data_IF_945895472815
#
_entry.id   IF_945895472815
#
_cell.length_a   1.000
_cell.length_b   1.000
_cell.length_c   1.000
_cell.angle_alpha   90.00
_cell.angle_beta   90.00
_cell.angle_gamma   90.00
#
_symmetry.space_group_name_H-M   'P 1'
#
loop_
_entity.id
_entity.type
_entity.pdbx_description
1 polymer ?
#
# COMPACT_ATOMS: atom_id res chain seq x y z
N UNK A 1 15.59 -9.67 6.80
CA UNK A 1 15.56 -10.35 4.79
C UNK A 1 16.41 -9.59 4.27
N UNK A 2 17.38 -9.71 3.49
CA UNK A 2 18.23 -8.86 2.70
C UNK A 2 17.53 -7.60 1.44
N UNK A 3 18.24 -6.70 1.35
CA UNK A 3 17.99 -5.91 0.61
C UNK A 3 17.34 -6.21 -0.93
N UNK A 4 18.01 -7.41 -1.49
CA UNK A 4 17.12 -8.15 -2.57
C UNK A 4 16.28 -8.61 -2.18
N UNK A 5 15.77 -8.90 -1.20
CA UNK A 5 14.43 -10.11 -1.05
C UNK A 5 13.14 -8.90 -0.77
N UNK A 6 13.67 -7.43 -0.36
CA UNK A 6 13.07 -6.49 -0.44
C UNK A 6 12.33 -5.77 -1.67
N UNK A 7 13.47 -5.71 -2.36
CA UNK A 7 13.38 -5.65 -3.86
C UNK A 7 12.08 -6.54 -4.64
N UNK A 8 12.89 -7.98 -4.39
CA UNK A 8 11.61 -8.60 -4.75
C UNK A 8 10.45 -8.82 -4.59
N UNK A 9 10.16 -7.94 -3.34
CA UNK A 9 8.40 -7.89 -2.89
C UNK A 9 8.11 -7.06 -3.50
N UNK A 10 8.84 -5.93 -3.74
CA UNK A 10 8.21 -4.63 -4.18
C UNK A 10 7.90 -4.39 -4.88
N UNK A 11 8.77 -5.80 -6.07
CA UNK A 11 8.17 -6.07 -7.47
C UNK A 11 7.00 -6.64 -7.61
N UNK A 12 6.97 -7.25 -6.52
CA UNK A 12 4.86 -8.41 -6.53
C UNK A 12 4.24 -7.36 -6.37
N UNK A 13 4.55 -6.14 -5.06
CA UNK A 13 3.42 -5.05 -4.99
C UNK A 13 3.40 -4.04 -6.35
N UNK A 14 4.29 -4.06 -6.89
CA UNK A 14 3.94 -3.24 -8.35
C UNK A 14 3.41 -4.02 -9.56
N UNK A 15 3.52 -5.13 -9.24
CA UNK A 15 2.78 -5.64 -10.40
C UNK A 15 1.07 -5.87 -9.87
N UNK A 16 0.91 -5.68 -8.72
CA UNK A 16 -0.50 -5.74 -8.18
C UNK A 16 -1.33 -4.10 -8.50
N UNK A 17 0.08 -2.84 -8.27
CA UNK A 17 -0.27 -1.36 -8.43
C UNK A 17 -0.72 -1.45 -9.86
N UNK A 18 -0.25 -2.25 -11.16
CA UNK A 18 -0.15 -2.24 -12.18
C UNK A 18 -2.00 -2.77 -12.43
N UNK A 19 -2.28 -3.88 -11.92
CA UNK A 19 -3.87 -4.75 -11.67
C UNK A 19 -4.88 -3.31 -11.24
N UNK A 20 -4.32 -2.77 -10.30
CA UNK A 20 -5.18 -1.18 -10.15
C UNK A 20 -5.36 -0.64 -11.38
N UNK A 21 -4.59 0.17 -11.48
CA UNK A 21 -4.34 0.99 -12.73
C UNK A 21 -5.13 0.57 -13.79
N UNK A 22 -5.27 -0.61 -14.19
CA UNK A 22 -6.08 -1.54 -14.86
C UNK A 22 -7.67 -1.59 -14.83
N UNK A 23 -7.70 -1.56 -13.40
CA UNK A 23 -9.23 -1.92 -13.31
C UNK A 23 -10.12 -0.27 -13.01
N UNK A 24 -9.03 0.91 -13.35
CA UNK A 24 -9.57 2.62 -13.47
C UNK A 24 -9.29 2.79 -12.14
N UNK A 25 -8.52 2.07 -11.09
CA UNK A 25 -8.15 2.58 -9.62
C UNK A 25 -6.35 3.32 -9.92
N UNK A 26 -6.49 3.97 -8.53
CA UNK A 26 -4.79 4.46 -8.65
C UNK A 26 -4.46 3.22 -8.12
N UNK A 27 -2.80 3.25 -8.75
CA UNK A 27 -2.13 1.92 -9.09
C UNK A 27 -1.79 1.81 -7.17
N UNK A 28 -1.91 1.29 -6.22
CA UNK A 28 -1.27 1.00 -5.21
C UNK A 28 -1.53 -0.57 -5.02
N UNK A 29 -0.02 -1.14 -4.92
CA UNK A 29 -0.34 -2.51 -4.13
C UNK A 29 0.53 -2.92 -3.41
N UNK A 30 0.20 -4.20 -2.68
CA UNK A 30 0.38 -4.27 -1.37
C UNK A 30 0.78 -6.26 -1.09
N UNK A 31 1.70 -6.92 -0.79
CA UNK A 31 1.99 -8.06 -0.58
C UNK A 31 2.34 -8.16 1.47
N UNK A 32 1.61 -9.56 1.63
CA UNK A 32 1.97 -9.76 2.67
C UNK A 32 3.09 -10.44 3.02
N UNK A 33 4.11 -11.19 3.51
CA UNK A 33 5.28 -11.67 3.42
C UNK A 33 5.99 -12.29 4.60
N UNK A 34 5.72 -14.04 5.09
CA UNK A 34 5.60 -14.66 6.15
C UNK A 34 6.49 -16.05 5.86
N UNK A 35 7.96 -15.93 6.27
CA UNK A 35 9.04 -17.25 6.02
C UNK A 35 9.81 -16.89 4.52
N UNK A 36 9.55 -15.67 3.83
CA UNK A 36 10.04 -15.73 2.72
C UNK A 36 9.21 -16.20 1.72
N UNK A 37 7.69 -15.94 2.21
CA UNK A 37 6.89 -16.75 1.08
C UNK A 37 5.61 -15.47 0.76
N UNK A 38 4.93 -15.53 -0.25
CA UNK A 38 3.59 -14.33 0.53
C UNK A 38 2.61 -15.45 0.66
N UNK A 39 1.98 -14.59 1.47
CA UNK A 39 0.74 -15.01 2.57
C UNK A 39 -0.12 -14.25 2.19
N UNK A 40 -0.16 -12.85 1.49
CA UNK A 40 -1.61 -12.35 1.28
C UNK A 40 -1.10 -11.25 -0.14
N UNK A 41 -2.56 -10.98 -1.05
CA UNK A 41 -2.12 -9.66 -1.76
C UNK A 41 -3.14 -8.95 -2.15
N UNK A 42 -2.99 -7.86 -2.16
CA UNK A 42 -4.23 -6.82 -2.21
C UNK A 42 -3.41 -5.40 -3.43
N UNK A 43 -4.84 -5.18 -4.45
CA UNK A 43 -4.10 -3.76 -5.09
C UNK A 43 -5.65 -2.91 -4.20
N UNK A 44 -5.38 -1.54 -4.56
CA UNK A 44 -6.61 -0.94 -4.31
C UNK A 44 -7.24 -0.86 -5.23
N UNK A 45 -8.60 -0.94 -4.50
CA UNK A 45 -9.94 -0.78 -5.59
C UNK A 45 -11.30 -0.17 -5.01
N UNK A 46 -10.75 0.68 -4.30
CA UNK A 46 -12.68 1.65 -3.39
C UNK A 46 -13.23 1.66 -4.87
N UNK A 47 -12.79 2.31 -6.16
CA UNK A 47 -14.07 2.40 -6.62
C UNK A 47 -15.03 0.74 -6.97
N UNK A 48 -14.42 0.34 -7.53
CA UNK A 48 -14.44 -1.16 -8.05
C UNK A 48 -15.50 -1.87 -6.84
N UNK A 49 -15.02 -1.89 -5.68
CA UNK A 49 -15.70 -2.69 -4.67
C UNK A 49 -16.80 -2.17 -3.86
N UNK A 50 -16.62 -0.39 -3.66
CA UNK A 50 -17.95 0.73 -3.21
C UNK A 50 -17.20 0.58 -1.92
N UNK A 51 -16.16 0.58 -1.26
CA UNK A 51 -15.85 0.15 -0.19
C UNK A 51 -14.43 1.30 0.07
N UNK A 52 -14.86 2.60 0.72
CA UNK A 52 -14.28 3.67 1.37
C UNK A 52 -12.79 2.79 1.82
N UNK A 53 -12.45 1.61 2.56
CA UNK A 53 -11.44 0.72 3.14
C UNK A 53 -10.71 -0.18 1.77
N UNK A 54 -11.24 0.06 0.95
CA UNK A 54 -10.35 -1.00 -0.12
C UNK A 54 -9.15 -0.53 -0.50
N UNK A 55 -8.17 -0.23 0.58
CA UNK A 55 -6.89 0.07 0.40
C UNK A 55 -5.97 -1.55 0.12
N UNK A 56 -4.95 -0.77 -1.07
CA UNK A 56 -4.29 -2.31 -0.88
C UNK A 56 -3.82 -3.05 0.29
N UNK A 57 -3.42 -2.39 1.11
CA UNK A 57 -2.57 -2.82 2.08
C UNK A 57 -4.09 -3.33 3.42
N UNK A 58 -5.28 -3.22 3.23
CA UNK A 58 -6.14 -3.48 4.12
C UNK A 58 -6.92 -5.23 3.44
N UNK A 59 -6.64 -4.68 2.35
CA UNK A 59 -6.79 -5.95 0.98
C UNK A 59 -5.75 -7.11 1.27
N UNK A 60 -4.75 -6.63 1.26
CA UNK A 60 -3.82 -7.61 1.27
C UNK A 60 -3.65 -8.36 3.52
N UNK A 61 -3.88 -7.22 4.32
CA UNK A 61 -4.32 -7.91 4.92
C UNK A 61 -5.47 -8.54 5.66
N UNK A 62 -6.53 -8.33 5.18
CA UNK A 62 -8.06 -9.61 4.79
C UNK A 62 -7.41 -11.02 4.36
N UNK A 63 -6.55 -11.08 2.99
CA UNK A 63 -6.44 -12.13 2.28
C UNK A 63 -5.59 -13.07 3.50
N UNK A 64 -4.55 -12.31 3.67
CA UNK A 64 -3.70 -12.98 4.46
C UNK A 64 -3.44 -13.47 6.27
N UNK A 65 -4.76 -12.59 6.47
CA UNK A 65 -5.37 -13.13 7.77
C UNK A 65 -6.53 -14.16 7.50
N UNK A 66 -7.27 -14.26 6.58
CA UNK A 66 -7.91 -15.32 5.91
C UNK A 66 -7.02 -16.77 5.86
N UNK A 67 -6.08 -16.76 5.13
CA UNK A 67 -5.06 -17.49 4.62
C UNK A 67 -4.53 -18.30 5.64
N UNK A 68 -3.71 -17.46 6.64
CA UNK A 68 -3.54 -17.84 8.14
C UNK A 68 -4.49 -18.28 9.07
N UNK A 69 -5.49 -17.91 9.13
CA UNK A 69 -6.34 -18.20 10.16
C UNK A 69 -6.64 -17.25 11.40
N UNK A 70 -5.67 -16.43 11.22
CA UNK A 70 -5.66 -15.68 12.52
C UNK A 70 -5.91 -14.05 11.95
N UNK A 71 -6.28 -12.53 12.81
CA UNK A 71 -6.45 -11.65 12.26
C UNK A 71 -4.73 -11.14 13.08
N UNK A 72 -4.06 -12.21 14.19
CA UNK A 72 -3.14 -11.28 14.39
C UNK A 72 -1.88 -12.07 13.29
N UNK A 73 -1.27 -11.57 12.24
CA UNK A 73 0.24 -11.88 11.52
C UNK A 73 1.26 -11.36 11.98
N UNK A 74 1.36 -12.15 13.03
CA UNK A 74 3.37 -12.52 13.73
C UNK A 74 4.18 -12.25 12.75
N UNK A 75 5.17 -11.73 13.17
CA UNK A 75 6.52 -12.21 11.85
C UNK A 75 6.51 -12.06 10.57
N UNK A 76 5.03 -11.42 10.54
CA UNK A 76 4.82 -10.78 9.15
C UNK A 76 5.55 -9.51 8.15
N UNK A 77 6.15 -9.57 7.00
CA UNK A 77 6.37 -8.25 6.55
C UNK A 77 5.42 -7.54 5.31
N UNK A 78 4.81 -6.18 5.91
CA UNK A 78 4.47 -5.65 4.65
C UNK A 78 5.04 -5.24 3.64
N UNK A 79 4.91 -5.36 2.28
CA UNK A 79 5.37 -4.21 1.18
C UNK A 79 4.48 -3.55 0.68
N UNK A 80 4.50 -2.48 0.19
CA UNK A 80 3.11 -1.67 -0.15
C UNK A 80 4.18 -0.42 -1.17
N UNK A 81 3.40 0.07 -2.25
CA UNK A 81 4.21 0.56 -3.28
C UNK A 81 4.28 1.99 -2.57
N UNK A 82 3.39 2.45 -1.73
CA UNK A 82 2.97 4.01 -1.75
C UNK A 82 3.31 4.17 0.35
N UNK A 83 3.62 4.76 0.87
CA UNK A 83 3.39 4.88 2.12
C UNK A 83 2.36 5.26 2.91
N UNK A 84 2.15 4.23 3.98
CA UNK A 84 0.52 3.96 4.56
C UNK A 84 0.39 5.32 4.85
N UNK A 85 -1.15 5.31 4.74
CA UNK A 85 -1.96 6.09 5.32
C UNK A 85 -2.48 5.88 6.79
N UNK A 86 -3.44 6.99 7.57
CA UNK A 86 -3.26 6.74 9.02
C UNK A 86 -4.25 5.17 9.06
N UNK A 87 -5.18 5.16 7.83
CA UNK A 87 -6.07 3.96 8.29
C UNK A 87 -5.51 2.81 8.08
N UNK A 88 -4.54 2.35 7.15
CA UNK A 88 -4.04 1.17 6.87
C UNK A 88 -2.73 1.04 8.22
N UNK A 89 -2.18 2.11 8.50
CA UNK A 89 -1.56 1.98 9.36
C UNK A 89 -1.69 1.52 11.19
N UNK A 90 -3.42 2.06 11.26
CA UNK A 90 -4.14 1.53 12.25
C UNK A 90 -4.38 -0.01 12.33
N UNK A 91 -4.71 -0.13 11.12
CA UNK A 91 -5.37 -1.80 10.07
C UNK A 91 -3.95 -2.62 10.74
N UNK A 92 -2.70 -2.27 10.66
CA UNK A 92 -1.63 -3.19 10.45
C UNK A 92 -1.31 -3.03 12.25
N UNK A 93 -1.46 -2.37 12.66
CA UNK A 93 -1.06 -1.92 14.41
C UNK A 93 -1.64 -3.26 14.74
N UNK A 94 -3.14 -3.24 14.63
CA UNK A 94 -3.98 -4.15 14.99
C UNK A 94 -3.76 -6.46 14.39
N UNK A 95 -3.32 -6.13 13.33
CA UNK A 95 -2.88 -7.23 13.02
C UNK A 95 -1.04 -7.34 13.54
N UNK A 96 -0.80 -6.74 13.96
CA UNK A 96 0.50 -6.70 14.72
C UNK A 96 2.02 -7.31 13.66
N UNK A 97 1.65 -6.78 12.38
CA UNK A 97 2.91 -6.79 11.58
C UNK A 97 3.98 -6.24 11.89
N UNK A 98 5.33 -6.70 11.69
CA UNK A 98 6.74 -6.52 12.51
C UNK A 98 7.45 -5.29 12.06
N UNK A 99 7.38 -5.28 10.98
CA UNK A 99 7.77 -5.18 9.55
C UNK A 99 7.12 -4.20 8.49
N UNK A 100 7.29 -3.07 8.05
CA UNK A 100 6.59 -2.39 6.86
C UNK A 100 7.89 -1.83 5.78
N UNK A 101 7.62 -2.03 4.82
CA UNK A 101 8.68 -1.72 3.26
C UNK A 101 7.69 -1.06 2.90
N UNK A 102 7.84 -0.01 2.27
CA UNK A 102 7.21 1.09 1.60
C UNK A 102 8.33 1.81 0.35
N UNK A 103 7.09 2.22 -0.81
CA UNK A 103 8.18 2.39 -2.01
C UNK A 103 8.55 4.28 -2.16
N UNK A 104 7.90 5.00 -2.29
CA UNK A 104 7.50 6.15 -3.02
C UNK A 104 6.70 6.49 -1.39
N UNK A 105 7.02 7.97 -1.22
CA UNK A 105 6.32 8.73 -0.35
C UNK A 105 4.99 9.27 -0.32
N UNK A 106 4.39 9.41 0.43
CA UNK A 106 2.74 10.32 0.32
C UNK A 106 3.11 11.87 1.09
N UNK A 107 2.98 12.93 0.27
CA UNK A 107 3.01 14.02 0.96
C UNK A 107 1.78 14.54 1.55
N UNK A 108 0.79 14.04 1.05
CA UNK A 108 -0.81 14.09 1.35
C UNK A 108 -1.01 13.81 2.44
N UNK A 109 -1.13 12.20 3.24
CA UNK A 109 -1.54 11.59 3.32
C UNK A 109 -0.86 10.22 4.04
N UNK A 110 0.55 10.37 3.88
CA UNK A 110 1.61 9.68 4.73
C UNK A 110 1.79 9.71 6.02
N UNK A 111 1.77 8.57 6.65
CA UNK A 111 2.03 9.12 8.28
C UNK A 111 3.33 8.00 8.34
N UNK A 112 4.23 7.74 7.69
CA UNK A 112 5.35 7.10 8.45
C UNK A 112 6.57 8.48 7.93
N UNK A 113 6.21 9.31 8.22
CA UNK A 113 7.31 10.57 7.98
C UNK A 113 6.53 12.32 7.38
N UNK A 114 5.60 11.67 6.40
CA UNK A 114 5.59 12.64 5.55
C UNK A 114 4.57 14.08 6.26
N UNK A 115 3.30 13.50 6.74
CA UNK A 115 1.88 14.27 7.51
C UNK A 115 2.19 14.12 8.62
N UNK A 116 2.74 12.97 9.69
CA UNK A 116 2.71 12.26 10.46
C UNK A 116 3.49 11.11 10.44
N UNK A 117 4.41 11.17 11.89
CA UNK A 117 5.24 10.09 11.89
C UNK A 117 4.35 8.83 13.19
N UNK A 118 3.53 7.98 12.74
CA UNK A 118 3.10 7.11 13.41
C UNK A 118 4.05 5.74 13.64
N UNK A 119 5.02 5.50 13.16
CA UNK A 119 5.92 4.40 13.49
C UNK A 119 7.12 4.88 14.59
N UNK A 120 6.73 6.32 14.68
CA UNK A 120 8.32 7.13 15.55
C UNK A 120 7.60 6.96 16.94
N UNK A 121 5.95 6.97 17.07
CA UNK A 121 4.87 7.52 18.21
C UNK A 121 5.32 6.23 19.49
N UNK A 122 5.53 6.89 20.88
CA UNK A 122 6.34 6.13 21.58
C UNK A 122 4.80 5.48 22.24
N UNK A 123 3.56 6.45 22.50
CA UNK A 123 2.49 5.81 23.20
C UNK A 123 1.65 5.20 22.83
N UNK A 124 2.01 4.75 21.24
CA UNK A 124 0.91 3.62 20.42
C UNK A 124 1.28 2.10 21.23
N UNK A 125 0.44 1.11 21.15
CA UNK A 125 0.65 -0.11 21.73
C UNK A 125 1.34 -1.27 20.90
N UNK A 126 1.65 -0.75 19.55
CA UNK A 126 2.59 -1.48 18.65
C UNK A 126 3.58 -1.19 17.98
N UNK A 127 4.53 -1.32 18.04
CA UNK A 127 6.05 -0.85 16.98
C UNK A 127 5.97 -2.29 16.17
N UNK A 128 6.33 -1.47 14.61
CA UNK A 128 6.78 -2.32 13.96
C UNK A 128 8.13 -1.08 13.14
N UNK A 129 8.89 -2.14 12.85
CA UNK A 129 10.44 -1.50 12.06
C UNK A 129 9.54 -0.89 10.81
N UNK A 130 9.93 0.28 10.17
CA UNK A 130 9.57 1.00 9.02
C UNK A 130 10.59 1.18 7.92
N UNK A 131 10.84 0.51 6.85
CA UNK A 131 11.54 0.93 5.91
C UNK A 131 10.92 1.92 4.59
N UNK A 132 11.61 2.90 4.33
CA UNK A 132 11.20 3.71 3.04
C UNK A 132 11.82 3.64 1.84
N UNK A 133 11.77 3.82 0.42
CA UNK A 133 12.60 4.51 -0.59
C UNK A 133 13.09 3.21 -1.44
N UNK A 134 12.18 2.03 -1.42
CA UNK A 134 12.43 0.73 -2.12
C UNK A 134 11.72 0.46 -3.24
N UNK A 135 12.22 1.07 -4.05
CA UNK A 135 12.08 1.26 -5.49
C UNK A 135 10.91 2.75 -5.96
N UNK A 136 11.25 3.12 -5.04
CA UNK A 136 10.53 4.49 -4.41
C UNK A 136 10.31 5.34 -6.18
N UNK A 137 11.49 5.41 -7.03
CA UNK A 137 11.22 5.94 -8.39
C UNK A 137 10.19 5.39 -9.47
N UNK A 138 10.34 4.07 -9.54
CA UNK A 138 9.37 2.96 -10.28
C UNK A 138 7.98 3.01 -9.34
N UNK A 139 7.71 3.47 -7.87
CA UNK A 139 6.52 3.36 -7.53
C UNK A 139 5.72 4.80 -7.80
N UNK A 140 6.78 6.06 -7.35
CA UNK A 140 6.23 7.22 -7.91
C UNK A 140 6.05 7.61 -9.13
N UNK A 141 6.68 6.90 -10.40
CA UNK A 141 6.13 7.18 -11.74
C UNK A 141 5.23 6.23 -11.84
N UNK A 142 4.53 5.66 -11.71
CA UNK A 142 3.32 5.18 -12.03
C UNK A 142 2.33 5.67 -11.29
N UNK A 143 2.51 5.71 -10.12
CA UNK A 143 1.08 7.69 -9.61
C UNK A 143 1.27 8.77 -10.52
N UNK A 144 2.74 8.85 -10.84
CA UNK A 144 2.45 10.05 -11.75
C UNK A 144 2.22 10.34 -12.68
N UNK A 145 1.86 9.31 -13.04
CA UNK A 145 1.81 8.83 -15.02
C UNK A 145 0.10 8.93 -15.02
N UNK A 146 -0.68 8.11 -13.96
CA UNK A 146 -2.41 7.79 -13.75
C UNK A 146 -2.57 9.66 -13.43
N UNK A 147 -1.88 10.10 -12.64
CA UNK A 147 -2.26 11.45 -12.15
C UNK A 147 -2.50 12.47 -13.10
N UNK A 148 -1.33 12.37 -14.33
CA UNK A 148 -1.19 12.82 -15.01
C UNK A 148 -2.30 12.66 -16.25
N UNK A 149 -2.61 11.52 -16.37
CA UNK A 149 -3.59 10.56 -17.25
C UNK A 149 -5.42 11.34 -17.03
N UNK A 150 -5.43 11.28 -15.60
CA UNK A 150 -6.43 11.91 -14.80
C UNK A 150 -6.77 13.35 -15.19
N UNK A 151 -5.80 14.13 -14.98
CA UNK A 151 -5.92 15.69 -15.73
C UNK A 151 -5.81 15.68 -16.97
N UNK A 152 -5.07 15.08 -17.87
CA UNK A 152 -5.38 15.07 -19.35
C UNK A 152 -7.20 14.76 -19.72
N UNK A 153 -7.60 14.05 -19.04
CA UNK A 153 -9.26 13.54 -19.19
C UNK A 153 -9.67 14.30 -18.32
N UNK A 154 -9.52 15.30 -18.05
CA UNK A 154 -10.72 16.16 -16.99
C UNK A 154 -10.17 17.48 -18.13
N UNK A 155 -8.98 17.82 -18.65
CA UNK A 155 -9.59 18.94 -19.32
C UNK A 155 -10.31 18.91 -21.07
N UNK A 156 -10.41 17.20 -21.04
CA UNK A 156 -10.99 16.94 -22.50
C UNK A 156 -12.54 17.43 -22.38
N UNK A 157 -13.03 17.90 -23.31
CA UNK A 157 -14.31 18.25 -23.71
C UNK A 157 -15.99 18.02 -22.99
N UNK A 158 -15.87 16.43 -23.62
CA UNK A 158 -16.76 15.56 -23.26
C UNK A 158 -16.88 15.41 -21.34
N UNK A 159 -15.93 15.83 -20.69
CA UNK A 159 -16.26 15.74 -19.09
C UNK A 159 -16.50 17.12 -18.73
N UNK A 160 -17.03 17.91 -18.97
CA UNK A 160 -17.64 19.29 -19.05
C UNK A 160 -18.65 19.05 -18.06
N UNK A 161 -19.83 18.33 -18.58
CA UNK A 161 -21.16 18.02 -17.99
C UNK A 161 -20.98 16.86 -17.39
N UNK A 162 -20.27 15.98 -16.68
CA UNK A 162 -20.41 15.19 -16.01
C UNK A 162 -20.22 15.30 -14.37
N UNK A 163 -21.30 16.21 -13.74
CA UNK A 163 -21.31 16.12 -12.12
C UNK A 163 -22.24 15.15 -11.59
#
# INVERSE_FOLDING_TARGET
MSEADDIRFMREALALAQEAWQAGEVPVGAVIVKDGEIVGRGYNCPIVSRDPTAHAEVRALRDAATRQRNYRLLDCTRYVTLEPCMMCTGAMFHARIARIVYGAKDPKTGVAGSVLDLYGEPRLNHHAEIVGGVLAEECGSLLSAIFAERRAQAKGPALADQD
#
